data_IF_572691035695
#
_entry.id   IF_572691035695
#
_cell.length_a   1.000
_cell.length_b   1.000
_cell.length_c   1.000
_cell.angle_alpha   90.00
_cell.angle_beta   90.00
_cell.angle_gamma   90.00
#
_symmetry.space_group_name_H-M   'P 1'
#
loop_
_entity.id
_entity.type
_entity.pdbx_description
1 polymer ?
#
# COMPACT_ATOMS: atom_id res chain seq x y z
N UNK A 1 -71.82 10.40 7.42
CA UNK A 1 -71.40 9.32 7.38
C UNK A 1 -71.06 9.00 5.75
N UNK A 2 -69.91 9.03 5.66
CA UNK A 2 -68.77 8.80 4.38
C UNK A 2 -67.24 8.47 4.52
N UNK A 3 -66.94 7.47 5.74
CA UNK A 3 -65.57 6.92 4.64
C UNK A 3 -64.11 7.70 4.91
N UNK A 4 -63.54 7.98 6.07
CA UNK A 4 -61.78 7.58 6.24
C UNK A 4 -61.00 7.18 5.02
N UNK A 5 -60.55 8.22 5.00
CA UNK A 5 -58.64 7.77 3.80
C UNK A 5 -58.61 8.71 2.59
N UNK A 6 -58.25 9.75 2.78
CA UNK A 6 -56.62 9.58 2.53
C UNK A 6 -55.98 10.85 2.88
N UNK A 7 -55.04 10.64 3.72
CA UNK A 7 -53.61 10.65 4.15
C UNK A 7 -52.68 11.96 3.18
N UNK A 8 -53.02 13.39 4.05
CA UNK A 8 -51.76 14.16 4.21
C UNK A 8 -50.66 14.36 3.12
N UNK A 9 -51.20 15.38 2.69
CA UNK A 9 -50.73 16.18 1.61
C UNK A 9 -49.08 17.16 2.70
N UNK A 10 -48.48 16.14 2.67
CA UNK A 10 -47.52 16.73 3.18
C UNK A 10 -46.11 17.22 2.39
N UNK A 11 -46.37 18.71 2.10
CA UNK A 11 -45.36 18.83 0.69
C UNK A 11 -44.05 19.79 1.48
N UNK A 12 -43.02 19.60 0.92
CA UNK A 12 -41.84 19.81 1.33
C UNK A 12 -41.12 19.41 2.31
N UNK A 13 -39.93 18.45 2.34
CA UNK A 13 -39.03 19.21 2.38
C UNK A 13 -37.56 17.79 1.80
N UNK A 14 -36.83 18.47 0.79
CA UNK A 14 -35.79 17.73 0.20
C UNK A 14 -34.72 17.44 1.39
N UNK A 15 -35.19 16.27 1.37
CA UNK A 15 -33.78 15.72 2.07
C UNK A 15 -32.75 14.34 1.31
N UNK A 16 -31.84 14.91 0.74
CA UNK A 16 -30.90 14.61 -0.18
C UNK A 16 -30.71 12.88 -0.25
N UNK A 17 -30.97 12.54 -1.65
CA UNK A 17 -29.97 11.02 -1.60
C UNK A 17 -28.45 11.20 -0.90
N UNK A 18 -28.52 10.59 -0.30
CA UNK A 18 -26.83 10.32 -0.07
C UNK A 18 -26.95 9.42 -0.72
N UNK A 19 -25.78 9.16 -1.54
CA UNK A 19 -24.81 7.97 -2.30
C UNK A 19 -24.02 7.45 -0.98
N UNK A 20 -24.63 7.07 -0.26
CA UNK A 20 -23.56 5.53 0.78
C UNK A 20 -22.24 5.02 -0.53
N UNK A 21 -21.24 6.01 0.08
CA UNK A 21 -20.32 5.86 -0.83
C UNK A 21 -19.87 4.39 -0.63
N UNK A 22 -20.11 3.08 -2.14
CA UNK A 22 -19.17 2.07 -2.03
C UNK A 22 -17.70 3.09 -2.18
N UNK A 23 -17.09 2.70 -0.94
CA UNK A 23 -15.46 2.06 -1.28
C UNK A 23 -15.03 1.63 -2.05
N UNK A 24 -14.94 1.69 -3.34
CA UNK A 24 -14.10 1.00 -4.84
C UNK A 24 -13.18 0.68 -3.71
N UNK A 25 -12.84 -0.39 -3.58
CA UNK A 25 -11.77 -1.26 -3.54
C UNK A 25 -10.80 -0.71 -4.79
N UNK A 26 -10.19 0.59 -4.45
CA UNK A 26 -9.19 0.96 -5.66
C UNK A 26 -8.13 -0.23 -4.46
N UNK A 27 -7.69 -0.82 -6.12
CA UNK A 27 -6.42 -2.06 -5.95
C UNK A 27 -5.24 -1.24 -5.36
N UNK A 28 -5.23 -1.97 -3.96
CA UNK A 28 -4.55 -0.98 -3.31
C UNK A 28 -3.01 -1.61 -3.59
N UNK A 29 -2.54 -0.97 -4.85
CA UNK A 29 -1.27 -1.31 -4.99
C UNK A 29 -0.35 -0.30 -3.79
N UNK A 30 -0.10 -1.75 -3.09
CA UNK A 30 1.09 -0.81 -1.93
C UNK A 30 1.80 0.09 -1.94
N UNK A 31 2.45 1.10 -1.63
CA UNK A 31 3.00 2.03 -2.03
C UNK A 31 4.30 1.70 -1.81
N UNK A 32 5.06 2.24 -3.07
CA UNK A 32 6.38 2.09 -3.31
C UNK A 32 7.04 2.15 -2.02
N UNK A 33 8.02 1.30 -1.43
CA UNK A 33 9.36 1.33 -1.21
C UNK A 33 10.66 2.03 -1.32
N UNK A 34 10.77 3.03 -0.83
CA UNK A 34 12.22 3.60 -1.07
C UNK A 34 13.20 2.68 -0.20
N UNK A 35 13.76 1.97 -0.81
CA UNK A 35 15.15 1.45 -0.43
C UNK A 35 16.44 1.64 0.02
N UNK A 36 16.35 2.72 -0.39
CA UNK A 36 17.69 4.09 0.47
C UNK A 36 17.03 4.67 1.40
N UNK A 37 15.73 5.13 1.44
CA UNK A 37 15.33 5.95 2.85
C UNK A 37 14.94 5.36 4.12
N UNK A 38 13.94 4.30 3.69
CA UNK A 38 13.51 3.26 4.84
C UNK A 38 13.73 2.73 6.00
N UNK A 39 13.18 2.13 6.66
CA UNK A 39 13.43 1.89 7.65
C UNK A 39 13.47 0.09 7.86
N UNK A 40 14.27 -0.54 8.72
CA UNK A 40 14.24 -2.14 8.75
C UNK A 40 13.03 -2.88 8.87
N UNK A 41 12.13 -2.33 9.73
CA UNK A 41 10.75 -2.26 9.66
C UNK A 41 9.61 -2.31 8.44
N UNK A 42 10.21 -1.04 7.89
CA UNK A 42 9.37 -0.89 6.54
C UNK A 42 9.66 -1.98 5.40
N UNK A 43 11.16 -2.19 5.21
CA UNK A 43 11.88 -3.42 4.59
C UNK A 43 11.05 -4.89 4.62
N UNK A 44 10.97 -5.17 5.87
CA UNK A 44 10.70 -6.48 6.42
C UNK A 44 9.15 -6.42 5.83
N UNK A 45 8.46 -5.55 5.04
CA UNK A 45 7.25 -6.17 4.67
C UNK A 45 7.41 -6.37 3.41
N UNK A 46 8.68 -6.51 2.61
CA UNK A 46 8.66 -6.69 1.39
C UNK A 46 8.99 -8.45 1.43
N UNK A 47 8.37 -9.12 -0.30
CA UNK A 47 8.61 -10.39 0.09
C UNK A 47 9.70 -10.81 0.08
N UNK A 48 10.19 -12.05 0.60
CA UNK A 48 11.47 -12.29 0.90
C UNK A 48 12.53 -11.36 1.98
N UNK A 49 11.97 -10.61 2.37
CA UNK A 49 12.90 -9.72 3.52
C UNK A 49 12.26 -9.98 5.22
N UNK A 50 12.99 -10.50 5.62
CA UNK A 50 12.95 -10.75 6.94
C UNK A 50 14.11 -9.63 8.09
N UNK A 51 14.14 -9.90 9.08
CA UNK A 51 14.76 -8.70 9.89
C UNK A 51 16.09 -9.12 9.76
N UNK A 52 16.55 -10.11 9.10
CA UNK A 52 18.37 -10.43 9.17
C UNK A 52 18.38 -9.19 7.84
N UNK A 53 18.07 -9.52 6.59
CA UNK A 53 18.12 -9.26 5.28
C UNK A 53 17.88 -7.61 5.31
N UNK A 54 16.51 -7.19 6.12
CA UNK A 54 16.20 -5.73 6.35
C UNK A 54 17.47 -4.96 6.97
N UNK A 55 18.16 -5.32 8.02
CA UNK A 55 19.19 -4.91 8.82
C UNK A 55 20.25 -4.84 7.71
N UNK A 56 21.00 -5.85 7.13
CA UNK A 56 21.62 -6.17 5.97
C UNK A 56 22.05 -5.00 4.56
N UNK A 57 20.49 -4.57 4.34
CA UNK A 57 20.36 -3.31 3.56
C UNK A 57 20.87 -2.14 4.06
N UNK A 58 20.05 -1.52 5.09
CA UNK A 58 20.53 -0.56 6.15
C UNK A 58 21.68 -0.45 6.45
N UNK A 59 22.83 -1.43 6.95
CA UNK A 59 24.09 -1.24 6.65
C UNK A 59 24.72 -1.44 5.35
N UNK A 60 24.37 -2.29 4.74
CA UNK A 60 24.84 -1.75 3.25
C UNK A 60 24.99 -0.85 2.48
N UNK A 61 23.95 0.06 2.90
CA UNK A 61 23.72 1.14 1.62
C UNK A 61 24.24 2.46 2.56
N UNK A 62 24.42 2.30 4.52
CA UNK A 62 25.08 2.80 4.76
C UNK A 62 26.53 2.64 4.43
N UNK A 63 27.38 1.80 4.15
CA UNK A 63 29.04 1.26 4.00
C UNK A 63 29.39 0.97 2.19
N UNK A 64 28.55 0.85 1.80
CA UNK A 64 27.97 0.92 0.26
C UNK A 64 27.74 2.12 -0.84
N UNK A 65 26.73 2.78 -0.08
CA UNK A 65 26.33 3.78 -0.97
C UNK A 65 24.92 3.31 -1.52
N UNK A 66 24.09 4.71 -1.89
CA UNK A 66 22.69 4.02 -2.26
C UNK A 66 22.69 2.83 -3.82
N UNK A 67 21.35 1.94 -3.20
CA UNK A 67 21.10 1.82 -5.00
C UNK A 67 20.56 2.17 -5.90
N UNK A 68 20.45 2.09 -7.17
CA UNK A 68 20.18 2.46 -8.20
C UNK A 68 19.27 1.99 -9.06
N UNK A 69 18.88 0.62 -8.76
CA UNK A 69 18.45 -0.22 -8.97
C UNK A 69 18.01 -1.77 -8.33
N UNK A 70 17.02 -1.96 -8.74
CA UNK A 70 16.75 -3.46 -8.09
C UNK A 70 17.47 -4.72 -8.19
N UNK A 71 18.66 -4.89 -8.94
CA UNK A 71 19.64 -5.77 -9.22
C UNK A 71 20.88 -5.25 -8.32
N UNK A 72 21.17 -4.13 -7.84
CA UNK A 72 22.09 -3.83 -6.50
C UNK A 72 21.65 -4.17 -5.52
N UNK A 73 20.64 -4.80 -4.94
CA UNK A 73 19.98 -5.22 -3.95
C UNK A 73 21.00 -7.00 -3.97
N UNK A 74 21.23 -7.55 -4.66
CA UNK A 74 21.83 -8.88 -5.33
C UNK A 74 23.15 -8.79 -4.69
N UNK A 75 23.57 -7.21 -4.10
CA UNK A 75 24.77 -7.50 -3.44
C UNK A 75 25.30 -7.58 -1.60
N UNK A 76 23.64 -7.91 -1.20
CA UNK A 76 23.46 -8.65 0.13
C UNK A 76 23.70 -10.20 -0.20
N UNK A 77 24.16 -10.83 0.58
CA UNK A 77 24.03 -12.13 0.48
C UNK A 77 22.76 -12.96 1.01
N UNK A 78 22.12 -13.46 0.26
CA UNK A 78 20.93 -14.30 0.39
C UNK A 78 19.80 -13.30 -0.28
N UNK A 79 19.96 -12.36 -0.40
CA UNK A 79 18.79 -11.71 -1.94
C UNK A 79 19.15 -12.07 -3.21
N UNK A 80 18.74 -12.94 -3.99
CA UNK A 80 18.86 -13.43 -5.42
C UNK A 80 17.60 -12.72 -6.02
N UNK A 81 18.06 -13.08 -7.73
CA UNK A 81 17.18 -12.45 -8.51
C UNK A 81 15.61 -12.95 -7.91
N UNK A 82 15.12 -14.08 -7.73
CA UNK A 82 13.98 -14.38 -6.93
C UNK A 82 13.34 -13.24 -6.30
N UNK A 83 14.14 -13.18 -5.13
CA UNK A 83 13.64 -12.30 -4.39
C UNK A 83 13.57 -10.95 -5.27
N UNK A 84 14.56 -10.43 -5.54
CA UNK A 84 14.37 -9.07 -6.52
C UNK A 84 13.13 -9.11 -7.18
N UNK A 85 12.79 -10.07 -7.97
CA UNK A 85 11.70 -10.05 -9.35
C UNK A 85 11.05 -10.28 -8.38
N UNK A 86 10.18 -10.58 -7.20
CA UNK A 86 9.12 -10.63 -6.36
C UNK A 86 8.74 -9.20 -5.83
N UNK A 87 9.72 -8.33 -5.18
CA UNK A 87 9.65 -7.33 -5.16
C UNK A 87 9.76 -5.88 -6.24
N UNK A 88 10.30 -6.44 -7.21
CA UNK A 88 10.58 -4.82 -7.97
C UNK A 88 9.72 -3.73 -8.63
N UNK A 89 8.12 -4.32 -8.06
CA UNK A 89 6.72 -3.64 -8.13
C UNK A 89 6.51 -2.86 -7.13
N UNK A 90 7.32 -2.73 -5.58
CA UNK A 90 6.86 -2.46 -4.64
C UNK A 90 8.56 -1.74 -4.19
N UNK A 91 9.74 -1.79 -5.40
CA UNK A 91 10.32 -0.81 -4.58
C UNK A 91 10.57 0.90 -5.73
N UNK A 92 10.82 1.52 -4.68
CA UNK A 92 11.26 3.05 -5.41
C UNK A 92 13.26 3.09 -4.92
N UNK A 93 13.81 3.96 -5.08
CA UNK A 93 15.42 4.19 -4.93
C UNK A 93 15.18 5.83 -4.91
#
# INVERSE_FOLDING_TARGET
MQRLSQIIALSCLLLAAMPALAQEASDAQQPAIDINSASAEQLETLPGIGSARAADIVADREANGDYSNAEDLMRINGIGEATVDGMRDRLSF
#
